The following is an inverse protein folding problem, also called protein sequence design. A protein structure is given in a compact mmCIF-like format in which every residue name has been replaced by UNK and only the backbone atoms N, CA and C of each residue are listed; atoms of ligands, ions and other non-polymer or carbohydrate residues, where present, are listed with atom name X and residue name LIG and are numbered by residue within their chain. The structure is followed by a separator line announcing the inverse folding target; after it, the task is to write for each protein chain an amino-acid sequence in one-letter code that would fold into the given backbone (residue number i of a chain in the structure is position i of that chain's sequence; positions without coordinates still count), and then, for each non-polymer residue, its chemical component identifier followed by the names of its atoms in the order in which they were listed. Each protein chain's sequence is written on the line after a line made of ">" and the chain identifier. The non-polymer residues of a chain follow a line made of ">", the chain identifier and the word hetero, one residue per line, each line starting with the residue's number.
data_IF_051716965395
#
_entry.id   IF_051716965395
#
_cell.length_a   1.000
_cell.length_b   1.000
_cell.length_c   1.000
_cell.angle_alpha   90.00
_cell.angle_beta   90.00
_cell.angle_gamma   90.00
#
_symmetry.space_group_name_H-M   'P 1'
#
loop_
_entity.id
_entity.type
_entity.pdbx_description
1 polymer ?
#
# COMPACT_ATOMS: atom_id res chain seq x y z
N UNK A 1 43.97 -28.49 29.79
CA UNK A 1 42.99 -27.33 29.20
C UNK A 1 41.70 -27.93 29.16
N UNK A 2 40.90 -27.68 30.54
CA UNK A 2 39.64 -28.17 30.45
C UNK A 2 38.57 -27.57 29.25
N UNK A 3 38.20 -27.73 28.79
CA UNK A 3 37.04 -27.22 27.82
C UNK A 3 35.55 -27.35 28.28
N UNK A 4 34.94 -26.15 28.70
CA UNK A 4 34.00 -25.94 29.21
C UNK A 4 32.51 -26.16 28.20
N UNK A 5 32.27 -27.82 28.31
CA UNK A 5 31.05 -27.20 27.10
C UNK A 5 29.73 -27.35 27.62
N UNK A 6 29.21 -27.23 26.64
CA UNK A 6 27.71 -25.97 26.83
C UNK A 6 26.71 -27.54 27.22
N UNK A 7 25.88 -27.29 28.24
CA UNK A 7 24.80 -28.68 28.44
C UNK A 7 24.41 -28.37 27.16
N UNK A 8 23.28 -29.72 26.87
CA UNK A 8 22.44 -29.67 26.16
C UNK A 8 21.13 -29.22 26.53
N UNK A 9 21.01 -29.67 27.44
CA UNK A 9 20.06 -28.96 28.80
C UNK A 9 19.81 -27.13 28.26
N UNK A 10 21.03 -26.77 28.21
CA UNK A 10 21.25 -24.86 28.39
C UNK A 10 20.50 -24.83 26.96
N UNK A 11 21.47 -25.79 25.76
CA UNK A 11 20.94 -25.14 24.51
C UNK A 11 19.24 -25.30 24.25
N UNK A 12 18.63 -26.88 25.45
CA UNK A 12 17.25 -27.41 24.99
C UNK A 12 16.07 -26.21 25.52
N UNK A 13 16.41 -25.35 26.38
CA UNK A 13 15.67 -24.14 26.92
C UNK A 13 15.51 -23.10 26.17
N UNK A 14 17.18 -22.69 25.86
CA UNK A 14 16.94 -21.52 24.88
C UNK A 14 16.53 -21.39 23.49
N UNK A 15 16.49 -22.34 22.88
CA UNK A 15 15.57 -22.79 21.88
C UNK A 15 14.34 -22.97 21.82
N UNK A 16 13.64 -23.33 23.39
CA UNK A 16 12.28 -23.65 23.62
C UNK A 16 11.74 -22.01 24.00
N UNK A 17 12.58 -21.41 24.17
CA UNK A 17 12.20 -19.91 24.36
C UNK A 17 12.07 -18.82 23.31
N UNK A 18 12.77 -18.63 22.41
CA UNK A 18 13.08 -18.39 21.44
C UNK A 18 12.14 -18.86 20.73
N UNK A 19 11.47 -20.03 20.50
CA UNK A 19 10.63 -20.58 19.83
C UNK A 19 8.75 -20.11 20.28
N UNK A 20 8.75 -19.77 21.54
CA UNK A 20 7.91 -19.38 22.09
C UNK A 20 7.53 -17.89 21.85
N UNK A 21 8.75 -16.90 21.95
CA UNK A 21 8.64 -15.77 21.74
C UNK A 21 8.19 -15.82 20.35
N UNK A 22 8.82 -16.46 18.80
CA UNK A 22 8.44 -16.24 17.79
C UNK A 22 7.32 -16.61 17.29
N UNK A 23 6.52 -17.57 17.60
CA UNK A 23 5.04 -17.44 17.52
C UNK A 23 4.35 -16.02 18.06
N UNK A 24 4.46 -15.66 18.96
CA UNK A 24 3.79 -14.26 19.08
C UNK A 24 3.79 -13.48 18.77
N UNK A 25 5.40 -13.15 18.17
CA UNK A 25 5.76 -12.21 17.52
C UNK A 25 5.66 -11.69 16.06
N UNK A 26 5.00 -12.94 14.84
CA UNK A 26 5.05 -12.75 13.78
C UNK A 26 3.73 -12.49 12.99
N UNK A 27 2.74 -12.80 13.91
CA UNK A 27 1.50 -12.19 12.56
C UNK A 27 0.98 -11.19 13.45
N UNK A 28 1.93 -10.09 14.39
CA UNK A 28 1.89 -8.68 14.65
C UNK A 28 2.52 -7.97 13.32
N UNK A 29 3.78 -8.27 13.13
CA UNK A 29 4.76 -7.77 12.00
C UNK A 29 3.71 -7.93 10.55
N UNK A 30 3.41 -8.68 10.05
CA UNK A 30 2.58 -8.93 8.97
C UNK A 30 1.37 -7.83 8.77
N UNK A 31 0.52 -7.43 9.72
CA UNK A 31 -0.60 -6.74 9.52
C UNK A 31 0.17 -5.02 9.59
N UNK A 32 1.48 -4.86 10.51
CA UNK A 32 1.87 -3.60 10.81
C UNK A 32 2.41 -3.34 8.86
N UNK A 33 2.99 -4.12 8.85
CA UNK A 33 3.14 -3.99 6.90
C UNK A 33 2.39 -3.69 5.96
N UNK A 34 1.12 -3.97 5.68
CA UNK A 34 0.35 -4.03 5.33
C UNK A 34 -0.21 -2.42 5.29
N UNK A 35 -0.69 -2.21 7.02
CA UNK A 35 -0.94 -0.95 7.02
C UNK A 35 0.02 0.41 6.76
N UNK A 36 1.47 -0.12 6.91
CA UNK A 36 2.01 0.78 6.33
C UNK A 36 2.31 1.33 4.97
N UNK A 37 2.44 -0.12 4.30
CA UNK A 37 1.72 -0.11 2.62
C UNK A 37 0.56 0.59 2.47
N UNK A 38 -0.49 1.08 2.59
CA UNK A 38 -1.52 1.28 2.92
C UNK A 38 -1.72 2.92 2.65
N UNK A 39 -0.65 3.38 3.90
CA UNK A 39 -0.34 4.29 4.19
C UNK A 39 0.13 5.21 2.93
N UNK A 40 1.45 4.81 2.38
CA UNK A 40 2.31 5.20 1.84
C UNK A 40 1.04 5.19 0.01
N UNK A 41 0.77 4.31 -0.02
CA UNK A 41 -0.02 4.59 -1.42
C UNK A 41 -1.23 5.69 -1.16
N UNK A 42 -1.94 5.82 0.01
CA UNK A 42 -2.80 6.92 0.09
C UNK A 42 -1.87 8.55 -0.22
N UNK A 43 -0.86 8.19 0.44
CA UNK A 43 0.28 9.13 0.51
C UNK A 43 0.95 9.60 -0.77
N UNK A 44 1.02 8.64 -1.78
CA UNK A 44 1.55 8.74 -2.85
C UNK A 44 -0.02 8.99 -4.05
N UNK A 45 -1.47 8.80 -3.62
CA UNK A 45 -2.21 8.76 -4.09
C UNK A 45 -3.06 10.92 -3.88
N UNK A 46 -2.48 11.00 -3.07
CA UNK A 46 -2.67 12.66 -2.75
C UNK A 46 -1.72 13.38 -2.96
N UNK A 47 -0.35 12.60 -3.37
CA UNK A 47 0.36 13.48 -4.27
C UNK A 47 -0.06 13.92 -5.28
N UNK A 48 -0.61 12.56 -6.47
CA UNK A 48 -0.93 12.63 -7.43
C UNK A 48 -1.76 13.38 -7.84
N UNK A 49 -3.13 13.42 -7.17
CA UNK A 49 -4.27 14.63 -6.94
C UNK A 49 -3.63 15.87 -7.49
N UNK A 50 -2.64 16.16 -6.27
CA UNK A 50 -1.88 17.36 -6.03
C UNK A 50 -1.38 18.06 -7.56
N UNK A 51 -0.70 16.88 -8.41
CA UNK A 51 0.20 16.96 -9.28
C UNK A 51 -0.64 16.92 -10.40
N UNK A 52 -2.08 16.45 -10.51
CA UNK A 52 -3.48 16.57 -11.54
C UNK A 52 -3.88 17.77 -11.68
N UNK A 53 -4.09 18.22 -10.14
CA UNK A 53 -4.51 19.90 -10.01
C UNK A 53 -3.80 20.88 -10.64
N UNK A 54 -2.69 20.59 -10.39
CA UNK A 54 -1.34 21.78 -10.58
C UNK A 54 -1.67 21.81 -12.30
N UNK A 55 -1.61 20.57 -12.98
CA UNK A 55 -1.54 20.34 -14.40
C UNK A 55 -2.78 20.79 -15.01
N UNK A 56 -3.98 20.84 -14.54
CA UNK A 56 -5.29 21.44 -15.13
C UNK A 56 -5.20 22.91 -15.02
N UNK A 57 -4.64 23.22 -13.91
CA UNK A 57 -4.14 24.63 -13.65
C UNK A 57 -3.39 25.43 -15.26
N UNK A 58 -2.51 24.77 -15.54
CA UNK A 58 -1.88 25.06 -16.26
C UNK A 58 -2.07 24.92 -18.25
N UNK A 59 -3.28 24.02 -18.26
CA UNK A 59 -3.49 23.29 -19.50
C UNK A 59 -5.29 22.93 -19.75
N UNK A 60 -5.72 23.54 -18.76
CA UNK A 60 -7.56 22.92 -18.69
C UNK A 60 -7.41 21.36 -18.53
N UNK A 61 -6.99 20.55 -18.42
CA UNK A 61 -7.01 19.21 -18.83
C UNK A 61 -6.09 18.50 -17.90
N UNK A 62 -6.78 17.32 -17.59
CA UNK A 62 -6.27 16.24 -16.80
C UNK A 62 -5.24 15.50 -17.66
N UNK A 63 -4.08 15.03 -17.13
CA UNK A 63 -3.23 14.13 -17.67
C UNK A 63 -3.78 12.72 -17.48
N UNK A 64 -3.57 11.61 -18.58
CA UNK A 64 -3.59 10.17 -18.48
C UNK A 64 -2.62 9.76 -18.18
N UNK A 65 -1.29 10.14 -18.21
CA UNK A 65 0.19 9.59 -18.35
C UNK A 65 1.03 10.86 -17.13
N UNK A 66 1.26 10.11 -16.07
CA UNK A 66 2.11 10.48 -15.08
C UNK A 66 3.71 10.95 -15.68
N UNK A 67 3.92 10.37 -16.91
CA UNK A 67 5.31 10.55 -17.37
C UNK A 67 6.51 10.41 -16.43
N UNK A 68 7.92 10.22 -16.31
CA UNK A 68 8.79 10.34 -15.60
C UNK A 68 8.96 11.24 -13.74
N UNK A 69 8.16 12.52 -13.98
CA UNK A 69 8.35 13.36 -12.69
C UNK A 69 7.41 12.33 -11.42
N UNK A 70 6.68 11.55 -11.75
CA UNK A 70 5.57 11.19 -10.89
C UNK A 70 6.81 9.61 -10.49
N UNK A 71 6.82 9.26 -9.00
CA UNK A 71 7.43 8.25 -8.54
C UNK A 71 6.64 7.89 -7.16
N UNK A 72 6.62 6.54 -7.02
CA UNK A 72 5.42 6.04 -6.12
C UNK A 72 6.67 5.13 -4.93
N UNK A 73 5.73 5.10 -3.67
CA UNK A 73 6.46 4.49 -2.59
C UNK A 73 7.22 2.88 -3.29
N UNK A 74 8.51 2.53 -2.55
CA UNK A 74 8.84 1.10 -2.75
C UNK A 74 7.51 0.20 -2.44
N UNK A 75 7.54 -1.05 -3.48
CA UNK A 75 6.60 -2.00 -3.42
C UNK A 75 5.06 -1.42 -3.99
N UNK A 76 4.96 -0.47 -4.18
CA UNK A 76 3.69 0.01 -4.80
C UNK A 76 3.56 -0.17 -6.16
N UNK A 77 2.75 -0.29 -7.25
CA UNK A 77 2.45 -0.28 -8.49
C UNK A 77 2.74 0.96 -9.08
N UNK A 78 2.63 1.90 -10.31
CA UNK A 78 1.95 2.81 -10.90
C UNK A 78 0.95 3.05 -11.13
N UNK A 79 0.21 3.96 -10.67
CA UNK A 79 -1.44 3.90 -10.30
C UNK A 79 -1.31 3.91 -11.82
N UNK A 80 -2.76 3.80 -12.56
CA UNK A 80 -3.35 3.28 -13.74
C UNK A 80 -4.49 4.70 -13.73
N UNK A 81 -4.69 5.55 -14.56
CA UNK A 81 -5.74 6.77 -14.69
C UNK A 81 -6.58 6.62 -15.63
N UNK A 82 -7.67 6.95 -15.37
CA UNK A 82 -8.68 6.82 -16.58
C UNK A 82 -9.30 8.10 -16.40
N UNK A 83 -9.28 8.82 -17.60
CA UNK A 83 -10.10 10.23 -17.76
C UNK A 83 -11.73 9.89 -17.49
N UNK A 84 -12.16 10.49 -17.12
CA UNK A 84 -13.82 10.88 -17.44
C UNK A 84 -14.72 11.60 -17.76
N UNK A 85 -15.29 12.64 -17.91
CA UNK A 85 -16.00 13.45 -18.75
C UNK A 85 -15.87 14.41 -17.91
N UNK A 86 -16.04 14.25 -16.60
CA UNK A 86 -15.90 16.14 -15.71
C UNK A 86 -14.67 15.74 -14.62
N UNK A 87 -14.06 14.44 -15.04
CA UNK A 87 -12.85 14.52 -13.73
C UNK A 87 -11.76 13.45 -13.99
N UNK A 88 -11.60 12.40 -13.25
CA UNK A 88 -10.53 11.17 -13.55
C UNK A 88 -10.83 10.21 -12.51
N UNK A 89 -10.25 9.00 -12.52
CA UNK A 89 -10.04 8.39 -11.70
C UNK A 89 -8.61 7.82 -11.36
N UNK A 90 -7.63 7.20 -10.52
CA UNK A 90 -6.44 6.28 -10.66
C UNK A 90 -6.86 5.54 -9.27
N UNK A 91 -6.22 4.54 -9.75
CA UNK A 91 -5.97 2.78 -8.89
C UNK A 91 -4.80 2.62 -8.83
N UNK A 92 -4.36 2.29 -7.71
CA UNK A 92 -2.86 1.58 -7.59
C UNK A 92 -3.24 0.74 -6.47
N UNK A 93 -1.91 -0.55 -6.99
CA UNK A 93 -2.09 -1.88 -6.26
C UNK A 93 -0.61 -2.11 -5.34
N UNK A 94 -0.57 -2.78 -4.52
CA UNK A 94 0.61 -3.40 -3.54
C UNK A 94 0.84 -4.32 -4.38
N UNK A 95 1.79 -4.55 -4.99
CA UNK A 95 2.12 -6.18 -5.22
C UNK A 95 2.21 -7.37 -3.87
N UNK A 96 2.87 -6.62 -3.11
CA UNK A 96 3.75 -7.31 -1.68
C UNK A 96 2.45 -7.67 -0.90
N UNK A 97 0.95 -7.28 -1.10
CA UNK A 97 0.41 -7.03 -0.12
C UNK A 97 -1.03 -6.98 -0.63
N UNK A 98 -1.16 -7.31 -2.59
CA UNK A 98 -2.35 -7.46 -2.98
C UNK A 98 -3.17 -6.41 -2.40
N UNK A 99 -2.97 -5.22 -1.74
CA UNK A 99 -3.86 -4.25 -1.14
C UNK A 99 -4.00 -3.38 -2.68
N UNK A 100 -5.51 -2.86 -3.13
CA UNK A 100 -6.03 -1.67 -4.06
C UNK A 100 -6.27 -0.59 -3.13
N UNK A 101 -5.72 0.29 -3.90
CA UNK A 101 -6.31 2.13 -3.45
C UNK A 101 -6.65 2.66 -4.59
N UNK A 102 -7.86 3.75 -4.35
CA UNK A 102 -8.24 4.26 -5.44
C UNK A 102 -8.17 5.73 -4.77
N UNK A 103 -8.41 6.67 -6.18
CA UNK A 103 -9.05 7.65 -5.72
C UNK A 103 -9.69 8.26 -6.94
N UNK A 104 -10.57 9.42 -6.64
CA UNK A 104 -11.32 9.97 -7.87
C UNK A 104 -11.31 11.36 -7.86
N UNK A 105 -11.77 12.17 -8.73
CA UNK A 105 -11.85 14.00 -8.74
C UNK A 105 -12.99 13.62 -10.01
N UNK A 106 -14.63 14.63 -9.39
CA UNK A 106 -15.51 14.53 -10.52
C UNK A 106 -16.98 13.91 -9.85
N UNK A 107 -17.37 13.42 -10.87
CA UNK A 107 -18.75 12.17 -10.22
C UNK A 107 -19.11 11.04 -10.55
N UNK A 108 -17.54 10.56 -10.95
CA UNK A 108 -17.60 8.72 -11.29
C UNK A 108 -16.38 8.53 -10.46
N UNK A 109 -17.01 7.67 -9.19
CA UNK A 109 -16.40 7.03 -8.11
C UNK A 109 -15.16 6.06 -8.80
N UNK A 110 -14.50 6.04 -7.72
CA UNK A 110 -13.74 4.83 -8.76
C UNK A 110 -13.26 3.71 -6.76
N UNK A 111 -14.32 2.57 -7.29
CA UNK A 111 -13.79 1.67 -5.56
C UNK A 111 -12.61 1.68 -5.40
N UNK A 112 -11.88 1.55 -4.04
CA UNK A 112 -12.96 1.51 -3.00
C UNK A 112 -13.00 3.05 -2.47
N UNK A 113 -12.64 4.19 -3.02
CA UNK A 113 -13.25 5.86 -2.81
C UNK A 113 -14.76 6.09 -3.25
N UNK A 114 -14.98 6.53 -1.84
CA UNK A 114 -16.48 7.17 -1.99
C UNK A 114 -16.37 8.59 -1.86
N UNK A 115 -15.35 9.23 -1.56
CA UNK A 115 -15.33 10.34 -0.99
C UNK A 115 -14.78 11.45 -2.75
N UNK A 116 -14.81 12.08 -2.81
CA UNK A 116 -13.92 12.88 -4.00
C UNK A 116 -12.82 13.68 -3.24
N UNK A 117 -11.69 13.66 -3.82
CA UNK A 117 -10.60 14.02 -3.52
C UNK A 117 -9.76 13.34 -2.43
N UNK A 118 -10.40 11.85 -1.86
CA UNK A 118 -9.70 11.22 -0.81
C UNK A 118 -9.99 9.81 -0.71
N UNK A 119 -8.36 9.54 -1.35
CA UNK A 119 -7.66 8.20 -1.47
C UNK A 119 -8.37 7.27 -0.18
N UNK A 120 -9.30 6.31 -0.65
CA UNK A 120 -9.39 4.92 -0.02
C UNK A 120 -8.57 3.75 -0.53
N UNK A 121 -8.46 2.80 0.20
CA UNK A 121 -8.06 1.35 0.07
C UNK A 121 -9.17 -0.36 0.50
N UNK A 122 -8.84 -1.30 0.01
CA UNK A 122 -9.84 -1.90 0.01
C UNK A 122 -9.34 -2.61 1.41
N UNK A 123 -10.30 -2.74 2.40
CA UNK A 123 -10.24 -3.64 3.67
C UNK A 123 -9.45 -4.69 3.24
N UNK A 124 -8.82 -5.48 4.09
CA UNK A 124 -7.67 -6.65 3.82
C UNK A 124 -8.58 -8.17 4.35
N UNK A 125 -9.22 -8.41 3.59
CA UNK A 125 -10.58 -9.32 3.54
C UNK A 125 -11.38 -9.42 2.48
N UNK A 126 -11.31 -7.89 1.45
CA UNK A 126 -12.52 -8.12 0.74
C UNK A 126 -12.16 -8.16 -0.80
N UNK A 127 -11.76 -9.07 -0.48
CA UNK A 127 -11.40 -10.16 -2.17
C UNK A 127 -12.93 -10.29 -2.86
N UNK A 128 -12.78 -9.23 -3.13
CA UNK A 128 -13.61 -8.93 -4.50
C UNK A 128 -12.76 -9.03 -5.69
N UNK A 129 -11.57 -9.53 -6.16
CA UNK A 129 -11.34 -10.11 -7.32
C UNK A 129 -12.37 -10.46 -8.07
N UNK A 130 -12.89 -9.69 -8.31
CA UNK A 130 -14.07 -10.01 -10.22
C UNK A 130 -13.12 -9.36 -11.27
N UNK A 131 -13.35 -10.26 -12.34
CA UNK A 131 -12.23 -10.25 -13.26
C UNK A 131 -12.75 -9.10 -14.60
#
# INVERSE_FOLDING_TARGET
>A
MKRAGFTLIELLTVVAIIGLLAVIAIPQLTSLKVRAQVAAMKSDLRNLVTLEENYFAQNLKYASDLGTAYSVSAGNAMPTIALTGDGWTATMSSASTGQVCAVFMGSTPAKPATKEGAPACEETGSSTVTP
#
